data_IF_527622971028
#
_entry.id   IF_527622971028
#
_cell.length_a   1.000
_cell.length_b   1.000
_cell.length_c   1.000
_cell.angle_alpha   90.00
_cell.angle_beta   90.00
_cell.angle_gamma   90.00
#
_symmetry.space_group_name_H-M   'P 1'
#
loop_
_entity.id
_entity.type
_entity.pdbx_description
1 polymer ?
#
# COMPACT_ATOMS: atom_id res chain seq x y z
N UNK A 1 4.12 45.13 29.46
CA UNK A 1 3.89 43.89 30.71
C UNK A 1 5.50 42.92 30.41
N UNK A 2 5.90 42.36 31.03
CA UNK A 2 7.70 41.88 31.08
C UNK A 2 7.24 40.22 30.65
N UNK A 3 8.06 39.56 30.03
CA UNK A 3 7.76 38.22 29.85
C UNK A 3 7.13 37.50 30.67
N UNK A 4 7.73 36.97 32.03
CA UNK A 4 7.32 36.43 33.05
C UNK A 4 5.62 36.64 33.74
N UNK A 5 5.03 37.60 33.29
CA UNK A 5 3.74 38.51 33.53
C UNK A 5 2.60 37.96 32.31
N UNK A 6 3.40 37.54 31.34
CA UNK A 6 2.61 37.27 30.12
C UNK A 6 2.49 35.97 30.27
N UNK A 7 3.34 35.34 30.55
CA UNK A 7 3.53 33.64 30.83
C UNK A 7 2.78 32.82 31.85
N UNK A 8 2.60 34.07 32.89
CA UNK A 8 1.88 33.36 34.00
C UNK A 8 0.26 33.97 33.51
N UNK A 9 -0.37 34.49 33.26
CA UNK A 9 -1.57 35.21 32.52
C UNK A 9 -1.93 33.85 31.99
N UNK A 10 -0.85 33.56 30.50
CA UNK A 10 -1.22 32.09 30.10
C UNK A 10 -1.82 31.00 30.70
N UNK A 11 -0.66 30.94 31.73
CA UNK A 11 -0.62 29.58 32.77
C UNK A 11 -2.51 29.46 33.21
N UNK A 12 -2.28 30.43 34.17
CA UNK A 12 -3.78 31.10 34.49
C UNK A 12 -5.22 30.46 33.93
N UNK A 13 -4.91 31.32 32.54
CA UNK A 13 -6.23 31.24 32.11
C UNK A 13 -6.38 29.69 31.42
N UNK A 14 -4.88 28.50 31.17
CA UNK A 14 -5.07 27.65 30.37
C UNK A 14 -5.76 26.56 31.62
N UNK A 15 -5.56 26.70 33.01
CA UNK A 15 -5.75 25.95 34.41
C UNK A 15 -7.38 26.49 34.32
N UNK A 16 -7.97 28.20 34.32
CA UNK A 16 -9.63 27.91 34.48
C UNK A 16 -9.88 27.23 33.16
N UNK A 17 -9.32 27.11 32.25
CA UNK A 17 -10.06 26.75 30.41
C UNK A 17 -10.03 25.00 31.08
N UNK A 18 -9.31 24.48 31.40
CA UNK A 18 -9.07 22.94 31.95
C UNK A 18 -9.70 22.74 33.11
N UNK A 19 -10.13 23.57 33.97
CA UNK A 19 -11.40 23.58 35.17
C UNK A 19 -12.63 23.68 34.90
N UNK A 20 -12.63 24.35 33.57
CA UNK A 20 -14.30 24.26 33.32
C UNK A 20 -14.68 23.50 32.84
N UNK A 21 -13.63 22.76 31.34
CA UNK A 21 -13.83 21.59 31.10
C UNK A 21 -13.95 20.49 31.13
N UNK A 22 -13.47 20.00 32.75
CA UNK A 22 -13.20 19.19 33.51
C UNK A 22 -14.94 19.24 34.51
N UNK A 23 -15.48 20.12 34.99
CA UNK A 23 -16.65 20.37 35.87
C UNK A 23 -17.94 20.13 34.84
N UNK A 24 -17.81 20.74 33.37
CA UNK A 24 -18.43 20.24 32.12
C UNK A 24 -18.43 18.65 31.91
N UNK A 25 -17.35 18.09 31.33
CA UNK A 25 -17.38 16.86 31.58
C UNK A 25 -18.04 16.13 32.58
N UNK A 26 -18.35 16.36 33.61
CA UNK A 26 -18.71 15.65 34.92
C UNK A 26 -20.19 15.85 34.88
N UNK A 27 -20.89 16.79 34.28
CA UNK A 27 -22.03 16.98 34.36
C UNK A 27 -22.45 17.00 32.70
N UNK A 28 -21.70 16.31 32.31
CA UNK A 28 -22.45 15.24 30.41
C UNK A 28 -22.14 13.92 30.16
N UNK A 29 -21.72 13.53 31.39
CA UNK A 29 -21.27 12.07 30.97
C UNK A 29 -21.87 11.20 32.97
N UNK A 30 -22.94 10.68 32.20
CA UNK A 30 -24.12 9.71 33.33
C UNK A 30 -22.89 8.49 34.04
N UNK A 31 -23.48 9.02 35.44
CA UNK A 31 -22.47 7.84 36.36
C UNK A 31 -22.02 6.52 35.95
N UNK A 32 -23.15 5.77 34.80
CA UNK A 32 -23.40 4.77 34.91
C UNK A 32 -21.94 4.53 34.01
N UNK A 33 -21.53 5.58 33.01
CA UNK A 33 -20.55 5.27 32.14
C UNK A 33 -18.81 5.72 32.83
N UNK A 34 -18.74 5.82 33.95
CA UNK A 34 -17.72 5.75 34.43
C UNK A 34 -18.02 4.61 35.36
N UNK A 35 -18.84 4.45 36.30
CA UNK A 35 -18.91 2.92 37.13
C UNK A 35 -18.23 1.66 36.00
N UNK A 36 -18.93 1.98 34.50
CA UNK A 36 -18.25 0.54 33.73
C UNK A 36 -16.84 0.87 33.77
N UNK A 37 -15.97 1.81 33.61
CA UNK A 37 -14.80 2.04 33.28
C UNK A 37 -13.85 1.47 35.15
N UNK A 38 -14.55 2.02 35.89
CA UNK A 38 -14.12 1.88 37.38
C UNK A 38 -14.14 0.63 37.91
N UNK A 39 -14.89 -0.64 37.60
CA UNK A 39 -14.72 -2.00 37.67
C UNK A 39 -13.91 -2.49 36.87
N UNK A 40 -12.70 -2.09 36.27
CA UNK A 40 -12.27 -3.01 35.70
C UNK A 40 -10.56 -2.90 36.22
N UNK A 41 -10.05 -2.14 37.52
CA UNK A 41 -9.21 -1.40 37.43
C UNK A 41 -9.03 -1.71 39.26
N UNK A 42 -10.06 -2.79 39.65
CA UNK A 42 -9.78 -3.46 41.35
C UNK A 42 -10.24 -4.33 41.90
N UNK A 43 -9.62 -5.03 42.16
CA UNK A 43 -9.19 -6.52 43.09
C UNK A 43 -9.00 -7.38 41.85
N UNK A 44 -8.20 -8.42 42.28
CA UNK A 44 -7.56 -9.22 42.91
C UNK A 44 -6.68 -10.65 42.59
N UNK A 45 -5.75 -10.70 43.72
CA UNK A 45 -5.16 -11.83 43.62
C UNK A 45 -5.89 -12.85 43.73
N UNK A 46 -5.77 -13.93 42.57
CA UNK A 46 -6.53 -15.43 42.90
C UNK A 46 -6.79 -16.06 41.66
N UNK A 47 -6.57 -16.96 41.21
CA UNK A 47 -6.76 -18.42 40.37
C UNK A 47 -7.00 -18.05 39.15
N UNK A 48 -6.21 -18.20 38.08
CA UNK A 48 -6.52 -18.36 36.67
C UNK A 48 -7.54 -19.38 36.37
N UNK A 49 -8.64 -18.61 35.61
CA UNK A 49 -9.64 -19.03 35.03
C UNK A 49 -9.33 -18.28 33.32
N UNK A 50 -8.56 -18.54 32.38
CA UNK A 50 -8.36 -17.71 31.53
C UNK A 50 -9.75 -17.81 30.44
N UNK A 51 -10.23 -16.46 30.66
CA UNK A 51 -11.24 -16.65 29.71
C UNK A 51 -11.12 -15.57 28.99
N UNK A 52 -10.47 -16.77 27.59
CA UNK A 52 -10.29 -16.07 26.16
C UNK A 52 -11.25 -14.85 25.65
N UNK A 53 -11.59 -13.61 25.77
CA UNK A 53 -11.93 -12.88 25.14
C UNK A 53 -11.97 -13.04 23.95
N UNK A 54 -13.10 -13.37 23.09
CA UNK A 54 -12.30 -13.19 21.91
C UNK A 54 -11.59 -11.83 21.31
N UNK A 55 -10.83 -11.99 20.72
CA UNK A 55 -9.54 -11.30 19.93
C UNK A 55 -10.38 -10.80 18.68
N UNK A 56 -11.61 -9.95 19.26
CA UNK A 56 -12.39 -9.31 18.47
C UNK A 56 -11.92 -7.48 17.75
N UNK A 57 -10.60 -7.57 17.10
CA UNK A 57 -10.20 -6.53 16.26
C UNK A 57 -8.52 -6.51 16.54
N UNK A 58 -8.09 -7.10 16.76
CA UNK A 58 -6.23 -7.14 15.52
C UNK A 58 -7.09 -6.77 14.32
N UNK A 59 -7.29 -5.65 14.27
CA UNK A 59 -6.63 -4.95 13.05
C UNK A 59 -6.02 -5.61 12.20
N UNK A 60 -5.27 -6.19 11.24
CA UNK A 60 -4.79 -7.51 11.08
C UNK A 60 -4.14 -5.84 10.02
N UNK A 61 -3.04 -5.72 10.82
CA UNK A 61 -2.06 -4.89 10.33
C UNK A 61 -1.73 -5.46 8.62
N UNK A 62 -2.00 -4.02 8.18
CA UNK A 62 -1.37 -4.18 6.57
C UNK A 62 -0.07 -4.94 6.18
N UNK A 63 0.17 -5.35 5.97
CA UNK A 63 1.83 -6.18 5.43
C UNK A 63 2.70 -4.79 4.54
N UNK A 64 3.80 -4.75 4.60
CA UNK A 64 4.42 -3.82 4.25
C UNK A 64 4.35 -2.11 4.56
N UNK A 65 3.98 -2.12 5.81
CA UNK A 65 3.72 -0.85 6.33
C UNK A 65 4.54 -0.45 7.87
N UNK A 66 4.95 -1.16 8.26
CA UNK A 66 6.22 -1.35 9.39
C UNK A 66 7.93 -1.93 9.12
N UNK A 67 8.18 -0.93 10.26
CA UNK A 67 9.62 -1.57 10.14
C UNK A 67 10.47 -2.89 10.98
N UNK A 68 9.19 -3.25 11.39
CA UNK A 68 9.41 -4.40 12.07
C UNK A 68 7.94 -5.05 11.96
N UNK A 69 7.73 -6.33 12.30
CA UNK A 69 6.23 -7.67 12.45
C UNK A 69 7.24 -8.82 12.90
N UNK A 70 6.42 -9.85 13.41
CA UNK A 70 6.51 -11.10 13.71
C UNK A 70 8.19 -11.24 14.75
N UNK A 71 8.49 -10.60 15.28
CA UNK A 71 9.28 -10.32 15.67
C UNK A 71 10.70 -10.35 15.23
N UNK A 72 10.69 -9.75 13.75
CA UNK A 72 11.52 -9.70 12.88
C UNK A 72 11.75 -7.51 12.71
N UNK A 73 12.92 -7.72 12.46
CA UNK A 73 13.07 -5.62 12.14
C UNK A 73 13.74 -5.26 11.03
N UNK A 74 14.12 -5.15 10.36
CA UNK A 74 15.07 -3.99 9.35
C UNK A 74 15.54 -3.92 9.60
N UNK A 75 16.88 -3.37 9.45
CA UNK A 75 17.52 -3.07 9.51
C UNK A 75 18.11 -1.28 9.06
N UNK A 76 18.42 -0.30 9.63
CA UNK A 76 18.99 1.05 8.42
C UNK A 76 19.40 0.22 7.21
N UNK A 77 19.00 0.76 6.10
CA UNK A 77 19.78 0.41 4.43
C UNK A 77 20.37 1.55 4.32
N UNK A 78 21.71 0.71 3.83
CA UNK A 78 22.77 2.12 3.50
C UNK A 78 22.41 1.48 1.49
N UNK A 79 22.71 2.82 0.90
CA UNK A 79 22.46 2.82 -0.04
C UNK A 79 23.05 4.55 -0.91
N UNK A 80 23.48 4.74 -1.98
CA UNK A 80 23.38 5.68 -2.62
C UNK A 80 22.78 7.18 -1.62
N UNK A 81 22.87 7.94 -1.43
CA UNK A 81 22.37 8.84 -1.38
C UNK A 81 21.83 10.22 -2.06
N UNK A 82 22.68 10.04 -3.35
CA UNK A 82 21.94 10.92 -4.71
C UNK A 82 21.97 10.08 -6.45
N UNK A 83 20.86 10.78 -6.96
CA UNK A 83 21.36 10.15 -8.33
C UNK A 83 22.24 10.21 -9.03
N UNK A 84 22.71 8.94 -9.83
CA UNK A 84 23.86 8.69 -10.47
C UNK A 84 25.32 8.10 -9.89
N UNK A 85 24.74 8.24 -8.76
CA UNK A 85 26.09 7.35 -7.95
C UNK A 85 26.04 5.43 -7.70
N UNK A 86 26.88 4.99 -8.35
CA UNK A 86 26.55 3.46 -8.38
C UNK A 86 27.66 3.13 -6.54
N UNK A 87 26.79 2.39 -5.98
CA UNK A 87 27.46 1.84 -4.76
C UNK A 87 26.45 0.39 -4.58
N UNK A 88 26.23 -0.25 -3.23
CA UNK A 88 26.04 -1.39 -3.06
C UNK A 88 24.69 -0.70 -1.81
N UNK A 89 23.61 -1.42 -2.56
CA UNK A 89 22.68 -1.15 -1.37
C UNK A 89 22.86 -2.47 -0.42
N UNK A 90 22.80 -2.14 0.78
CA UNK A 90 22.92 -2.92 1.69
C UNK A 90 22.29 -3.03 3.19
N UNK A 91 21.63 -4.44 3.74
CA UNK A 91 20.58 -4.34 4.92
C UNK A 91 21.12 -5.46 5.75
N UNK A 92 20.23 -5.97 6.61
CA UNK A 92 19.53 -7.18 7.47
C UNK A 92 18.56 -7.33 8.21
N UNK A 93 18.04 -8.49 8.34
CA UNK A 93 16.70 -8.92 9.01
C UNK A 93 17.74 -8.97 9.93
N UNK A 94 17.03 -8.61 11.24
CA UNK A 94 17.20 -8.63 12.44
C UNK A 94 16.27 -9.11 13.40
N UNK A 95 16.56 -10.62 14.16
CA UNK A 95 15.31 -11.26 14.73
C UNK A 95 15.41 -10.48 16.54
N UNK A 96 14.48 -10.87 16.96
CA UNK A 96 14.21 -10.53 18.64
C UNK A 96 14.97 -10.41 19.79
N UNK A 97 16.60 -11.16 19.31
CA UNK A 97 17.65 -10.73 19.96
C UNK A 97 18.65 -9.49 19.22
N UNK A 98 18.34 -8.70 18.38
CA UNK A 98 19.24 -7.91 17.76
C UNK A 98 20.36 -8.71 17.05
N UNK A 99 20.11 -9.80 16.68
CA UNK A 99 21.06 -10.73 15.24
C UNK A 99 20.38 -10.43 13.93
N UNK A 100 21.33 -10.69 13.46
CA UNK A 100 21.20 -11.04 11.89
C UNK A 100 20.51 -12.72 11.71
N UNK A 101 18.77 -12.34 10.69
CA UNK A 101 18.62 -13.52 10.46
C UNK A 101 19.18 -14.43 9.27
N UNK A 102 19.76 -15.78 9.70
CA UNK A 102 21.00 -16.38 9.22
C UNK A 102 19.92 -17.38 7.91
N UNK A 103 19.14 -17.91 8.16
CA UNK A 103 18.15 -19.16 7.95
C UNK A 103 16.81 -18.41 7.26
N UNK A 104 16.70 -18.43 6.08
CA UNK A 104 15.34 -18.29 5.40
C UNK A 104 14.60 -19.49 4.32
N UNK A 105 13.49 -19.32 4.44
CA UNK A 105 12.51 -20.30 3.18
C UNK A 105 12.59 -20.27 1.87
N UNK A 106 13.10 -20.67 1.02
CA UNK A 106 12.78 -20.56 -0.17
C UNK A 106 11.60 -19.76 -1.00
N UNK A 107 11.15 -18.65 -1.53
CA UNK A 107 9.85 -18.76 -1.75
C UNK A 107 9.85 -18.16 -3.41
N UNK A 108 9.36 -18.47 -4.43
CA UNK A 108 9.84 -18.54 -5.45
C UNK A 108 11.28 -18.03 -6.05
N UNK A 109 12.09 -19.45 -5.26
CA UNK A 109 13.34 -19.74 -6.57
C UNK A 109 14.01 -18.44 -5.60
N UNK A 110 13.90 -17.85 -4.42
CA UNK A 110 14.34 -16.85 -3.57
C UNK A 110 14.13 -16.80 -1.69
N UNK A 111 15.38 -16.53 -1.75
CA UNK A 111 15.37 -16.47 0.36
C UNK A 111 14.63 -15.28 0.49
N UNK A 112 14.96 -13.92 -0.80
CA UNK A 112 14.54 -12.82 0.02
C UNK A 112 13.66 -12.02 -1.41
N UNK A 113 12.97 -11.10 -1.47
CA UNK A 113 12.29 -10.61 -2.60
C UNK A 113 12.42 -8.93 -1.85
N UNK A 114 13.47 -8.18 -2.99
CA UNK A 114 12.98 -6.64 -2.74
C UNK A 114 13.05 -5.87 -3.44
N UNK A 115 11.77 -5.66 -3.19
CA UNK A 115 10.78 -4.70 -3.78
C UNK A 115 11.47 -2.85 -3.47
N UNK A 116 11.40 -2.17 -4.54
CA UNK A 116 11.96 -0.47 -4.33
C UNK A 116 11.14 0.56 -5.10
N UNK A 117 10.28 0.85 -4.93
CA UNK A 117 9.34 1.61 -5.43
C UNK A 117 9.69 3.26 -5.10
N UNK A 118 9.59 4.38 -5.49
CA UNK A 118 9.44 5.53 -5.36
C UNK A 118 7.60 5.89 -4.80
N UNK A 119 7.49 6.94 -3.59
CA UNK A 119 6.39 7.49 -3.43
C UNK A 119 5.43 7.23 -3.87
N UNK A 120 5.38 7.93 -5.08
CA UNK A 120 4.37 8.46 -5.97
C UNK A 120 4.36 7.05 -7.09
N UNK A 121 5.07 6.26 -6.97
CA UNK A 121 4.07 4.94 -7.68
C UNK A 121 5.17 4.46 -8.82
N UNK A 122 6.41 5.61 -8.83
CA UNK A 122 7.40 5.40 -10.01
C UNK A 122 8.69 4.80 -9.80
N UNK A 123 9.90 4.30 -10.43
CA UNK A 123 10.57 3.89 -10.49
C UNK A 123 10.48 2.44 -9.64
N UNK A 124 9.86 1.55 -10.02
CA UNK A 124 9.62 0.17 -8.87
C UNK A 124 10.65 -0.77 -9.77
N UNK A 125 11.22 -1.39 -8.81
CA UNK A 125 12.39 -2.52 -9.21
C UNK A 125 11.93 -3.68 -8.15
N UNK A 126 11.85 -4.71 -8.76
CA UNK A 126 11.71 -5.81 -8.18
C UNK A 126 13.08 -7.09 -8.53
N UNK A 127 14.02 -6.77 -7.45
CA UNK A 127 15.40 -7.20 -7.21
C UNK A 127 15.32 -8.58 -6.60
N UNK A 128 16.73 -9.27 -6.38
CA UNK A 128 16.89 -10.58 -5.44
C UNK A 128 18.36 -10.01 -4.94
N UNK A 129 18.70 -9.10 -3.55
CA UNK A 129 20.22 -9.20 -3.08
C UNK A 129 20.79 -10.49 -2.74
N UNK A 130 22.18 -11.11 -2.29
CA UNK A 130 22.41 -12.16 -2.28
C UNK A 130 22.75 -11.72 -0.79
N UNK A 131 23.06 -12.84 0.39
CA UNK A 131 23.44 -12.92 1.83
C UNK A 131 24.78 -13.32 1.93
N UNK A 132 25.49 -12.68 3.02
CA UNK A 132 26.89 -13.03 3.03
C UNK A 132 26.51 -13.77 4.80
N UNK A 133 27.80 -14.79 5.34
CA UNK A 133 27.94 -15.57 6.20
C UNK A 133 27.13 -14.37 7.27
N UNK A 134 27.47 -13.27 7.48
CA UNK A 134 27.29 -12.47 8.64
C UNK A 134 25.78 -12.03 8.29
N UNK A 135 24.82 -12.35 7.88
CA UNK A 135 23.58 -11.61 7.49
C UNK A 135 23.01 -10.25 6.35
N UNK A 136 24.30 -9.90 5.57
CA UNK A 136 24.37 -8.75 5.26
C UNK A 136 23.66 -9.31 3.83
N UNK A 137 22.55 -8.79 3.43
CA UNK A 137 21.54 -8.24 2.47
C UNK A 137 22.56 -7.54 1.72
N UNK A 138 23.20 -8.06 0.07
CA UNK A 138 23.44 -6.55 -0.59
C UNK A 138 23.32 -7.27 -1.75
N UNK A 139 23.62 -5.60 -3.02
CA UNK A 139 23.32 -5.68 -4.25
C UNK A 139 24.10 -4.56 -5.10
N UNK A 140 24.37 -4.11 -6.24
CA UNK A 140 24.96 -3.05 -6.67
C UNK A 140 23.65 -2.01 -7.12
N UNK A 141 23.73 -0.87 -6.95
CA UNK A 141 22.59 -0.22 -6.65
C UNK A 141 22.77 1.38 -7.16
N UNK A 142 22.15 1.94 -8.19
CA UNK A 142 21.92 3.27 -8.39
C UNK A 142 20.98 3.58 -8.67
N UNK A 143 20.51 4.95 -8.78
CA UNK A 143 18.92 5.86 -8.73
C UNK A 143 18.85 6.45 -9.80
N UNK A 144 17.85 6.53 -10.70
CA UNK A 144 17.42 7.07 -11.94
C UNK A 144 17.09 8.45 -11.99
N UNK A 145 16.03 8.39 -10.83
CA UNK A 145 15.67 9.64 -9.86
C UNK A 145 15.40 9.83 -8.71
N UNK A 146 15.86 11.66 -8.46
CA UNK A 146 15.36 11.68 -7.01
C UNK A 146 13.95 11.72 -6.83
N UNK A 147 13.78 11.53 -5.00
CA UNK A 147 12.76 11.08 -4.39
C UNK A 147 12.99 10.66 -3.08
N UNK A 148 11.44 10.29 -2.55
CA UNK A 148 11.40 9.74 -1.39
C UNK A 148 11.07 7.63 -1.84
N UNK A 149 11.76 7.07 -1.40
CA UNK A 149 11.77 5.99 -1.83
C UNK A 149 10.92 4.74 -0.71
N UNK A 150 9.88 4.02 -0.84
CA UNK A 150 9.79 2.78 -0.08
C UNK A 150 10.53 1.68 -0.24
N UNK A 151 11.44 0.49 0.07
CA UNK A 151 12.15 -0.56 0.38
C UNK A 151 11.58 -1.33 0.97
N UNK A 152 10.63 -2.48 0.37
CA UNK A 152 9.92 -3.67 1.23
C UNK A 152 11.26 -4.64 0.66
N UNK A 153 11.26 -5.71 2.04
CA UNK A 153 11.89 -6.79 2.13
C UNK A 153 10.80 -7.65 2.62
N UNK A 154 10.72 -8.69 1.42
CA UNK A 154 9.96 -9.99 1.46
C UNK A 154 10.43 -11.08 2.02
N UNK A 155 9.76 -11.88 2.82
CA UNK A 155 10.47 -13.54 3.04
C UNK A 155 10.02 -13.79 3.94
N UNK A 156 10.54 -15.28 3.89
CA UNK A 156 9.66 -16.63 4.79
C UNK A 156 10.83 -16.82 6.15
N UNK A 157 11.03 -16.47 6.96
CA UNK A 157 11.96 -16.71 8.00
C UNK A 157 12.27 -18.70 8.34
N UNK A 158 13.54 -19.03 8.09
CA UNK A 158 13.86 -20.27 8.08
C UNK A 158 12.70 -21.23 9.27
N UNK A 159 11.87 -21.91 8.81
CA UNK A 159 10.92 -23.09 9.79
C UNK A 159 9.76 -22.15 10.20
N UNK A 160 9.37 -20.47 9.95
CA UNK A 160 8.28 -20.25 9.57
C UNK A 160 6.97 -20.88 8.45
N UNK A 161 5.48 -20.62 9.29
CA UNK A 161 4.51 -21.21 8.58
C UNK A 161 4.27 -19.71 7.16
N UNK A 162 4.76 -18.89 7.43
CA UNK A 162 4.04 -17.46 7.17
C UNK A 162 4.90 -16.53 6.86
N UNK A 163 4.87 -16.00 6.10
CA UNK A 163 5.83 -14.81 5.15
C UNK A 163 5.54 -13.35 6.10
N UNK A 164 6.84 -12.56 6.15
CA UNK A 164 6.83 -11.85 6.43
C UNK A 164 7.56 -10.31 5.26
N UNK A 165 6.79 -8.97 5.34
CA UNK A 165 7.01 -8.26 4.50
C UNK A 165 7.18 -6.62 5.56
N UNK A 166 8.86 -6.70 6.20
CA UNK A 166 9.41 -5.43 6.58
C UNK A 166 9.35 -3.90 5.36
N UNK A 167 9.73 -3.09 5.75
CA UNK A 167 9.61 -1.72 5.00
C UNK A 167 10.42 -0.12 5.79
N UNK A 168 11.78 0.23 4.74
CA UNK A 168 11.98 1.50 5.33
C UNK A 168 11.55 2.19 4.04
N UNK A 169 11.78 3.82 4.36
CA UNK A 169 11.74 5.09 3.51
C UNK A 169 13.28 5.79 3.49
N UNK A 170 13.90 5.30 2.18
CA UNK A 170 14.72 5.92 1.52
C UNK A 170 14.67 7.75 1.66
N UNK A 171 15.27 8.32 0.97
CA UNK A 171 16.00 9.57 0.40
C UNK A 171 16.71 9.82 -0.03
N UNK A 172 16.61 10.28 -1.84
CA UNK A 172 17.48 10.50 -2.42
C UNK A 172 17.65 12.07 -2.80
N UNK A 173 18.83 12.16 -3.22
CA UNK A 173 18.75 13.76 -3.20
C UNK A 173 19.32 13.63 -4.70
N UNK A 174 18.37 15.04 -4.87
CA UNK A 174 18.53 15.33 -6.67
C UNK A 174 16.93 16.25 -7.02
N UNK A 175 17.12 16.71 -8.05
CA UNK A 175 15.68 17.54 -8.28
C UNK A 175 14.17 16.39 -8.79
N UNK A 176 13.76 16.73 -7.75
CA UNK A 176 12.83 15.60 -7.58
C UNK A 176 11.28 16.26 -8.40
N UNK A 177 11.41 15.88 -9.40
CA UNK A 177 9.60 15.38 -10.70
C UNK A 177 8.90 14.62 -10.17
N UNK A 178 7.26 14.80 -9.44
CA UNK A 178 6.73 13.93 -9.18
C UNK A 178 5.96 13.55 -10.81
N UNK A 179 5.78 11.87 -10.79
CA UNK A 179 5.11 11.08 -11.74
C UNK A 179 3.94 11.33 -11.69
N UNK A 180 3.09 12.24 -13.19
CA UNK A 180 1.70 12.18 -12.95
C UNK A 180 1.14 10.96 -12.62
N UNK A 181 0.02 11.58 -11.83
CA UNK A 181 -0.97 10.18 -11.14
C UNK A 181 -1.82 10.30 -12.25
N UNK A 182 -2.25 8.57 -12.75
CA UNK A 182 -3.65 8.29 -13.55
C UNK A 182 -4.56 7.85 -12.64
N UNK A 183 -5.95 8.21 -13.20
CA UNK A 183 -7.03 7.79 -12.84
C UNK A 183 -7.19 6.26 -12.28
N UNK A 184 -6.84 5.42 -13.82
CA UNK A 184 -7.00 4.48 -14.43
C UNK A 184 -5.62 4.01 -15.27
N UNK A 185 -5.06 2.46 -15.19
CA UNK A 185 -4.34 1.96 -16.33
C UNK A 185 -4.33 0.57 -16.51
N UNK A 186 -4.57 0.26 -17.52
CA UNK A 186 -4.71 -1.35 -17.48
C UNK A 186 -4.76 -1.59 -18.84
N UNK A 187 -3.50 -0.89 -19.41
CA UNK A 187 -2.55 -1.52 -20.44
C UNK A 187 -1.48 -0.47 -20.15
N UNK A 188 -0.42 -1.29 -20.43
CA UNK A 188 0.87 -0.86 -20.70
C UNK A 188 2.30 -1.21 -21.53
N UNK A 189 2.92 -0.34 -22.01
CA UNK A 189 4.17 -0.79 -22.56
C UNK A 189 5.24 -1.62 -21.68
N UNK A 190 5.95 -2.67 -22.17
CA UNK A 190 7.26 -2.93 -21.29
C UNK A 190 7.75 -3.44 -22.88
N UNK A 191 9.11 -2.81 -23.02
CA UNK A 191 10.13 -3.00 -23.95
C UNK A 191 8.87 -2.88 -25.29
N UNK A 192 9.07 -3.89 -26.25
CA UNK A 192 8.39 -4.30 -26.96
C UNK A 192 7.00 -4.82 -27.04
N UNK A 193 7.40 -5.23 -26.04
CA UNK A 193 5.35 -5.82 -25.66
C UNK A 193 4.35 -4.88 -25.19
N UNK A 194 2.99 -5.19 -25.48
CA UNK A 194 1.67 -4.87 -24.72
C UNK A 194 0.70 -5.73 -24.05
N UNK A 195 0.76 -5.04 -23.03
CA UNK A 195 0.28 -5.63 -21.81
C UNK A 195 -0.65 -4.73 -20.68
N UNK A 196 -2.06 -6.13 -21.25
CA UNK A 196 -3.70 -5.61 -20.76
C UNK A 196 -3.83 -6.32 -19.17
N UNK A 197 -4.03 -5.52 -18.41
CA UNK A 197 -4.67 -6.23 -16.88
C UNK A 197 -6.62 -6.40 -17.32
N UNK A 198 -6.73 -7.37 -17.12
CA UNK A 198 -7.65 -8.00 -17.35
C UNK A 198 -8.85 -8.23 -15.56
N UNK A 199 -10.01 -7.67 -15.55
CA UNK A 199 -10.31 -8.24 -14.19
C UNK A 199 -10.42 -6.82 -13.13
N UNK A 200 -11.61 -6.93 -12.32
CA UNK A 200 -11.49 -6.15 -11.28
C UNK A 200 -11.49 -6.40 -10.09
N UNK A 201 -11.08 -5.21 -8.88
CA UNK A 201 -10.43 -5.43 -7.63
C UNK A 201 -11.75 -5.38 -6.68
N UNK A 202 -12.20 -6.19 -5.87
CA UNK A 202 -13.39 -5.94 -5.08
C UNK A 202 -12.45 -5.62 -3.53
N UNK A 203 -12.79 -4.58 -3.00
CA UNK A 203 -12.68 -3.96 -2.15
C UNK A 203 -13.22 -5.47 -0.85
N UNK A 204 -12.42 -6.19 0.58
CA UNK A 204 -12.06 -6.76 1.28
C UNK A 204 -13.17 -8.09 1.07
N UNK A 205 -12.83 -8.90 -0.29
CA UNK A 205 -12.76 -9.93 -1.02
C UNK A 205 -11.56 -10.23 -2.28
N UNK A 206 -12.15 -11.70 -2.80
CA UNK A 206 -11.18 -12.03 -3.18
C UNK A 206 -11.18 -11.90 -4.39
N UNK A 207 -10.09 -11.74 -5.86
CA UNK A 207 -10.57 -10.84 -7.09
C UNK A 207 -9.63 -11.95 -7.81
N UNK A 208 -9.92 -12.57 -8.87
CA UNK A 208 -8.80 -12.71 -9.74
C UNK A 208 -8.71 -11.72 -10.89
N UNK A 209 -7.36 -11.47 -11.18
CA UNK A 209 -6.73 -10.67 -12.21
C UNK A 209 -6.10 -11.10 -13.55
N UNK A 210 -6.48 -11.17 -14.61
CA UNK A 210 -5.58 -11.75 -16.20
C UNK A 210 -4.66 -10.58 -16.51
N UNK A 211 -3.02 -11.27 -16.39
CA UNK A 211 -2.48 -10.14 -17.73
C UNK A 211 -2.53 -10.89 -19.13
N UNK A 212 -2.68 -10.21 -19.66
CA UNK A 212 -2.59 -10.55 -21.40
C UNK A 212 -1.09 -9.60 -22.09
N UNK A 213 -0.45 -10.73 -23.03
CA UNK A 213 1.07 -10.18 -23.15
C UNK A 213 0.85 -10.56 -24.92
N UNK A 214 0.97 -9.31 -25.56
CA UNK A 214 1.03 -9.05 -27.08
C UNK A 214 2.13 -8.40 -27.23
N UNK A 215 2.79 -9.09 -28.41
CA UNK A 215 3.95 -8.01 -28.86
C UNK A 215 3.43 -7.93 -30.67
N UNK A 216 3.56 -6.69 -31.24
CA UNK A 216 3.01 -6.56 -32.89
C UNK A 216 1.77 -6.77 -32.56
N UNK A 217 0.89 -7.06 -31.93
CA UNK A 217 -0.40 -7.50 -31.66
C UNK A 217 -1.01 -8.49 -31.99
N UNK A 218 0.27 -9.73 -31.33
CA UNK A 218 -0.14 -10.82 -32.10
C UNK A 218 0.43 -11.54 -30.34
N UNK A 219 -0.16 -12.23 -29.85
CA UNK A 219 -0.29 -13.42 -28.25
C UNK A 219 1.21 -13.65 -28.20
N UNK A 220 1.61 -13.32 -26.95
CA UNK A 220 3.04 -14.30 -26.55
C UNK A 220 2.99 -15.09 -26.06
N UNK A 221 3.24 -16.89 -26.63
CA UNK A 221 2.83 -18.14 -26.16
C UNK A 221 4.49 -18.83 -25.44
N UNK A 222 5.72 -17.55 -25.80
CA UNK A 222 6.86 -18.28 -25.11
C UNK A 222 7.59 -17.34 -24.42
N UNK A 223 6.58 -16.91 -22.93
CA UNK A 223 7.28 -16.84 -21.58
C UNK A 223 7.35 -17.59 -21.20
N UNK A 224 8.41 -17.48 -20.22
CA UNK A 224 9.62 -18.17 -19.71
C UNK A 224 9.33 -18.32 -18.33
N UNK A 225 9.72 -19.77 -17.66
CA UNK A 225 9.63 -19.63 -16.28
C UNK A 225 10.86 -18.20 -15.48
N UNK A 226 10.02 -17.50 -14.65
CA UNK A 226 10.62 -16.88 -13.92
C UNK A 226 10.19 -16.66 -12.29
N UNK A 227 11.50 -17.12 -11.09
CA UNK A 227 10.93 -17.08 -10.66
C UNK A 227 9.72 -18.24 -9.92
N UNK A 228 9.88 -19.67 -10.68
CA UNK A 228 8.70 -20.41 -10.34
C UNK A 228 7.42 -19.87 -10.93
N UNK A 229 6.90 -19.21 -11.48
CA UNK A 229 5.96 -19.63 -12.07
C UNK A 229 6.38 -18.04 -13.70
N UNK A 230 5.19 -17.89 -14.53
CA UNK A 230 5.07 -17.56 -16.03
C UNK A 230 5.41 -15.86 -15.57
N UNK A 231 5.05 -15.47 -14.18
CA UNK A 231 4.88 -13.55 -14.01
C UNK A 231 4.46 -13.99 -12.49
N UNK A 232 5.18 -12.46 -12.33
CA UNK A 232 4.81 -12.10 -10.75
C UNK A 232 3.94 -10.79 -10.74
N UNK A 233 3.14 -10.39 -9.38
CA UNK A 233 2.25 -9.58 -9.77
C UNK A 233 2.86 -8.75 -8.44
N UNK A 234 2.80 -7.52 -8.34
CA UNK A 234 2.96 -7.04 -6.91
C UNK A 234 2.21 -5.97 -6.72
N UNK A 235 1.45 -5.98 -5.74
CA UNK A 235 -0.16 -4.79 -5.86
C UNK A 235 0.28 -3.79 -4.09
N UNK A 236 0.28 -2.51 -4.78
CA UNK A 236 0.84 -1.69 -3.41
C UNK A 236 -0.97 -0.60 -3.85
N UNK A 237 -1.04 0.10 -2.29
CA UNK A 237 -1.85 0.21 -2.31
C UNK A 237 -1.48 1.99 -2.52
N UNK A 238 -2.29 2.87 -3.39
CA UNK A 238 -1.84 4.19 -3.82
C UNK A 238 -2.20 5.17 -2.12
N UNK A 239 -0.86 5.92 -1.99
CA UNK A 239 -0.33 6.70 -0.85
C UNK A 239 -0.34 6.11 0.18
N UNK A 240 -0.28 5.23 0.64
CA UNK A 240 0.56 4.64 1.61
C UNK A 240 1.74 3.30 1.53
N UNK A 241 0.88 2.84 -0.03
CA UNK A 241 2.08 1.94 -0.46
C UNK A 241 1.80 0.49 0.44
N UNK A 242 0.99 0.09 1.17
CA UNK A 242 0.70 -0.93 1.66
C UNK A 242 0.69 -2.37 0.72
N UNK A 243 1.68 -3.07 1.37
CA UNK A 243 1.64 -4.41 -0.16
C UNK A 243 0.41 -5.05 0.06
N UNK A 244 -0.15 -6.16 -0.89
CA UNK A 244 -0.91 -7.17 -1.26
C UNK A 244 -0.46 -7.90 -1.51
N UNK A 245 -0.71 -8.94 -0.97
CA UNK A 245 -0.35 -10.44 -1.18
C UNK A 245 -1.17 -10.71 -2.43
N UNK A 246 -0.10 -11.39 -3.62
CA UNK A 246 -0.66 -11.63 -5.14
C UNK A 246 -0.17 -13.04 -5.20
N UNK A 247 -1.48 -13.83 -5.17
CA UNK A 247 -0.94 -15.17 -5.76
C UNK A 247 -0.73 -15.71 -7.03
N UNK A 248 0.33 -16.51 -7.86
CA UNK A 248 -0.11 -16.44 -9.73
C UNK A 248 -0.95 -18.00 -8.68
N UNK A 249 -2.25 -18.52 -10.33
CA UNK A 249 -2.85 -19.62 -10.18
C UNK A 249 -2.21 -20.65 -11.03
N UNK A 250 -2.25 -21.41 -10.83
CA UNK A 250 -1.76 -22.48 -11.44
C UNK A 250 -0.82 -23.56 -10.77
N UNK A 251 0.33 -24.33 -11.93
CA UNK A 251 1.01 -25.20 -11.45
C UNK A 251 1.91 -24.66 -11.72
N UNK A 252 3.29 -24.70 -10.66
CA UNK A 252 4.69 -24.48 -10.89
C UNK A 252 5.13 -24.75 -12.48
N UNK A 253 5.50 -24.04 -13.26
CA UNK A 253 6.19 -24.44 -14.26
C UNK A 253 7.29 -25.33 -14.63
N UNK A 254 7.47 -26.35 -15.56
CA UNK A 254 8.43 -27.59 -15.56
C UNK A 254 10.05 -26.64 -15.98
N UNK A 255 10.89 -26.80 -16.14
CA UNK A 255 12.46 -26.21 -16.51
C UNK A 255 12.05 -25.80 -18.03
N UNK A 256 12.19 -25.37 -18.44
CA UNK A 256 11.91 -25.07 -20.01
C UNK A 256 10.47 -24.94 -20.84
N UNK A 257 9.86 -25.01 -19.78
CA UNK A 257 8.27 -25.03 -20.26
C UNK A 257 8.14 -23.83 -20.75
N UNK A 258 7.14 -23.03 -22.03
CA UNK A 258 6.75 -22.07 -22.29
C UNK A 258 5.47 -22.31 -22.11
N UNK A 259 4.93 -20.65 -22.00
CA UNK A 259 3.14 -20.57 -21.54
C UNK A 259 3.21 -19.56 -22.27
N UNK A 260 1.76 -18.72 -21.68
CA UNK A 260 0.93 -17.46 -22.52
C UNK A 260 -0.05 -17.73 -23.20
N UNK A 261 -0.61 -16.71 -23.83
CA UNK A 261 -0.08 -14.98 -23.99
C UNK A 261 -0.97 -15.08 -22.48
N UNK A 262 -1.66 -15.70 -21.26
CA UNK A 262 -1.97 -14.88 -20.59
C UNK A 262 -1.60 -15.87 -18.85
N UNK A 263 -1.68 -14.74 -17.70
CA UNK A 263 -1.21 -15.44 -16.59
C UNK A 263 -2.37 -14.68 -15.52
N UNK A 264 -2.92 -15.77 -14.82
CA UNK A 264 -3.75 -15.74 -13.85
C UNK A 264 -3.40 -15.39 -12.68
N UNK A 265 -3.85 -14.05 -11.56
CA UNK A 265 -3.46 -13.98 -10.78
C UNK A 265 -4.62 -14.42 -9.45
N UNK A 266 -4.81 -14.43 -7.92
CA UNK A 266 -5.62 -14.52 -7.46
C UNK A 266 -5.40 -13.41 -6.30
N UNK A 267 -5.87 -11.99 -5.83
CA UNK A 267 -5.74 -11.08 -4.83
C UNK A 267 -6.90 -10.74 -4.13
N UNK A 268 -6.60 -9.64 -3.34
CA UNK A 268 -7.00 -9.65 -2.24
C UNK A 268 -7.17 -7.83 -1.57
N UNK A 269 -7.63 -7.00 -1.94
CA UNK A 269 -7.73 -5.80 -1.65
C UNK A 269 -8.42 -5.66 -0.66
N UNK A 270 -7.28 -5.58 0.75
CA UNK A 270 -8.50 -5.26 2.04
C UNK A 270 -9.20 -4.31 1.96
N UNK A 271 -8.91 -2.56 1.67
CA UNK A 271 -9.56 -1.98 1.72
C UNK A 271 -10.25 -0.92 0.43
N UNK A 272 -11.07 -0.47 0.47
CA UNK A 272 -11.64 0.49 -0.73
C UNK A 272 -9.91 1.16 -1.25
N UNK A 273 -9.55 1.55 -2.55
CA UNK A 273 -9.01 2.41 -3.12
C UNK A 273 -8.38 2.27 -4.24
N UNK A 274 -7.83 2.96 -4.34
CA UNK A 274 -6.71 2.96 -5.72
C UNK A 274 -5.49 1.45 -5.32
N UNK A 275 -4.61 1.21 -6.27
CA UNK A 275 -4.01 0.18 -6.04
C UNK A 275 -3.03 0.10 -7.47
N UNK A 276 -1.72 0.55 -6.98
CA UNK A 276 -0.88 0.05 -7.80
C UNK A 276 -0.37 -1.31 -8.56
N UNK A 277 -0.38 -1.39 -9.54
CA UNK A 277 0.06 -2.97 -9.82
C UNK A 277 1.67 -3.07 -10.57
N UNK A 278 2.80 -3.82 -10.21
CA UNK A 278 3.52 -4.69 -11.23
C UNK A 278 3.60 -5.94 -11.58
N UNK A 279 3.73 -5.75 -13.00
CA UNK A 279 3.69 -7.11 -13.83
C UNK A 279 5.26 -7.99 -14.10
N UNK A 280 6.09 -8.37 -13.45
CA UNK A 280 7.09 -8.97 -14.15
C UNK A 280 7.16 -10.50 -15.03
N UNK A 281 7.59 -10.13 -16.06
CA UNK A 281 6.97 -11.67 -16.89
C UNK A 281 8.57 -11.55 -17.51
N UNK A 282 9.04 -12.92 -18.45
CA UNK A 282 10.40 -12.94 -18.64
C UNK A 282 9.43 -13.43 -20.15
N UNK A 283 10.78 -13.29 -21.16
CA UNK A 283 10.77 -13.44 -22.53
C UNK A 283 12.05 -13.32 -23.24
N UNK A 284 12.82 -14.53 -24.10
CA UNK A 284 13.86 -14.06 -24.63
C UNK A 284 15.04 -14.14 -23.62
N UNK A 285 14.97 -14.49 -22.54
CA UNK A 285 15.96 -14.58 -21.27
C UNK A 285 16.06 -12.83 -20.55
N UNK A 286 15.18 -12.27 -21.07
CA UNK A 286 15.17 -10.59 -20.09
C UNK A 286 13.73 -10.44 -19.80
N UNK A 287 14.07 -10.07 -18.50
CA UNK A 287 12.90 -9.86 -17.69
C UNK A 287 12.19 -8.51 -18.13
N UNK A 288 10.88 -8.28 -18.33
CA UNK A 288 9.97 -6.84 -18.35
C UNK A 288 9.36 -6.86 -17.29
N UNK A 289 9.25 -5.58 -17.01
CA UNK A 289 8.22 -5.01 -15.76
C UNK A 289 7.09 -4.45 -16.82
N UNK A 290 5.66 -4.56 -16.46
CA UNK A 290 4.13 -3.92 -16.80
C UNK A 290 3.75 -3.09 -15.79
N UNK A 291 3.39 -1.47 -15.69
CA UNK A 291 2.61 -1.32 -14.72
C UNK A 291 1.45 -0.77 -15.20
N UNK A 292 0.51 -0.92 -13.88
CA UNK A 292 -1.13 -0.52 -14.07
C UNK A 292 -1.44 0.09 -12.90
N UNK A 293 -2.64 0.93 -13.02
CA UNK A 293 -3.83 1.60 -12.02
C UNK A 293 -4.86 0.89 -11.86
N UNK A 294 -5.57 0.49 -10.76
CA UNK A 294 -7.01 -0.09 -10.63
C UNK A 294 -7.48 0.46 -9.46
N UNK A 295 -9.06 0.85 -9.34
CA UNK A 295 -9.69 1.07 -8.40
C UNK A 295 -10.71 -0.30 -8.07
N UNK A 296 -10.42 -0.23 -6.63
CA UNK A 296 -11.76 -1.41 -6.38
C UNK A 296 -12.65 -1.22 -6.44
N UNK A 297 -14.09 -1.73 -6.94
CA UNK A 297 -15.36 -1.55 -6.78
C UNK A 297 -15.88 -1.01 -5.69
N UNK A 298 -16.63 -0.01 -6.08
CA UNK A 298 -17.15 1.08 -5.17
C UNK A 298 -16.72 2.45 -4.48
N UNK A 299 -15.69 2.86 -5.52
CA UNK A 299 -15.21 4.34 -5.86
C UNK A 299 -15.65 4.56 -6.89
N UNK A 300 -16.39 4.22 -7.93
CA UNK A 300 -16.79 4.85 -8.87
C UNK A 300 -17.43 6.21 -8.99
N UNK A 301 -16.74 7.16 -9.04
CA UNK A 301 -18.37 8.30 -9.41
C UNK A 301 -18.67 9.38 -8.23
N UNK A 302 -17.70 10.32 -7.51
CA UNK A 302 -18.01 11.59 -7.41
C UNK A 302 -17.81 12.64 -8.69
N UNK A 303 -17.73 11.97 -10.04
CA UNK A 303 -17.68 12.84 -10.86
C UNK A 303 -19.22 13.94 -10.16
N UNK A 304 -18.25 15.23 -10.30
CA UNK A 304 -19.88 15.96 -9.65
C UNK A 304 -21.23 15.85 -10.86
N UNK A 305 -22.00 15.28 -10.52
CA UNK A 305 -23.68 16.13 -11.18
C UNK A 305 -23.11 17.33 -10.26
N UNK A 306 -23.03 18.75 -11.10
CA UNK A 306 -23.58 19.84 -11.33
C UNK A 306 -24.79 19.71 -11.46
N UNK A 307 -26.13 20.01 -10.46
CA UNK A 307 -27.10 19.97 -10.34
C UNK A 307 -27.53 21.04 -10.67
N UNK A 308 -27.66 21.80 -12.00
CA UNK A 308 -27.96 23.17 -12.63
C UNK A 308 -29.50 23.06 -12.60
N UNK A 309 -29.40 23.44 -10.38
CA UNK A 309 -31.27 23.79 -10.73
C UNK A 309 -31.92 24.90 -11.96
N UNK A 310 -32.63 24.22 -12.61
CA UNK A 310 -33.66 25.29 -13.51
C UNK A 310 -34.85 25.65 -12.65
N UNK A 311 -34.29 27.17 -12.48
CA UNK A 311 -35.28 27.70 -11.82
C UNK A 311 -36.23 28.40 -12.54
N UNK A 312 -37.32 27.71 -13.11
CA UNK A 312 -38.63 28.10 -13.37
C UNK A 312 -39.19 28.50 -12.16
N UNK A 313 -39.41 30.21 -12.75
CA UNK A 313 -40.20 30.72 -12.29
C UNK A 313 -41.54 30.80 -12.56
N UNK A 314 -42.51 30.95 -11.32
CA UNK A 314 -43.93 31.04 -12.32
C UNK A 314 -44.19 32.42 -12.74
N UNK A 315 -44.76 32.27 -14.70
CA UNK A 315 -45.31 34.10 -14.52
C UNK A 315 -46.51 33.73 -13.91
N UNK A 316 -46.70 35.05 -13.20
CA UNK A 316 -48.32 35.72 -12.89
C UNK A 316 -48.69 36.46 -14.03
N UNK A 317 -49.90 35.57 -14.43
CA UNK A 317 -50.86 36.32 -15.52
C UNK A 317 -51.47 37.33 -14.89
N UNK A 318 -51.21 38.12 -15.78
CA UNK A 318 -52.08 39.92 -15.22
C UNK A 318 -53.33 40.23 -17.06
N UNK A 319 -54.37 39.88 -16.94
CA UNK A 319 -55.37 40.21 -17.60
C UNK A 319 -55.73 41.51 -17.84
N UNK A 320 -55.56 41.78 -19.13
CA UNK A 320 -55.97 43.14 -19.38
C UNK A 320 -57.23 43.47 -20.65
N UNK A 321 -57.95 42.99 -20.72
CA UNK A 321 -59.16 43.00 -21.60
C UNK A 321 -58.43 44.94 -22.25
N UNK A 322 -59.19 44.93 -23.19
CA UNK A 322 -59.77 46.38 -23.91
C UNK A 322 -59.29 46.31 -25.28
N UNK A 323 -60.07 46.37 -26.76
CA UNK A 323 -61.06 47.25 -26.98
C UNK A 323 -60.67 47.95 -27.89
N UNK A 324 -61.62 47.32 -28.81
CA UNK A 324 -61.78 48.35 -30.18
C UNK A 324 -60.79 48.62 -31.24
N UNK A 325 -61.50 48.05 -32.81
CA UNK A 325 -61.78 48.84 -33.91
C UNK A 325 -60.60 49.20 -34.86
N UNK A 326 -61.48 48.64 -36.11
CA UNK A 326 -61.19 49.22 -37.05
C UNK A 326 -60.91 49.58 -38.47
N UNK A 327 -60.32 48.64 -39.26
CA UNK A 327 -60.38 49.07 -40.74
C UNK A 327 -59.47 48.00 -41.65
#
# INVERSE_FOLDING_TARGET
MNTPARLSIYGLGLVAAFGAAFLVAGAVVPDSAVEARAVEVDEGHGAHEETVLPDEAASAALPGLSLDAAGYRLSPITAPDAVGEEEELRFSVLGTDDQPLLEYTEEHEKELHLIVVRQDGSEFRHVHPEIDAEGTWSLPWSWDEAGTYRVFADFTPGGAESGVTLTRTLSVAGDFEPAAQEDEVRTSQAGDFEVELIGDLAAGGSSTLTVEVTRDGEPVTTMEPYLGAFGHLVALRDGDLAYLHVHPEGAEPEAGQRSGPTVEFATEAPTPGRYLLYFDFQVDGEVQTASFVLGTDGEASESGTSDEGDHEEPAEGDTHDDGEDDH
#
